data_IF_047194926427
#
_entry.id   IF_047194926427
#
_cell.length_a   1.000
_cell.length_b   1.000
_cell.length_c   1.000
_cell.angle_alpha   90.00
_cell.angle_beta   90.00
_cell.angle_gamma   90.00
#
_symmetry.space_group_name_H-M   'P 1'
#
loop_
_entity.id
_entity.type
_entity.pdbx_description
1 polymer ?
#
# COMPACT_ATOMS: atom_id res chain seq x y z
N UNK A 1 -18.31 -15.15 3.32
CA UNK A 1 -17.89 -14.32 4.94
C UNK A 1 -16.10 -14.12 4.75
N UNK A 2 -15.89 -12.82 5.28
CA UNK A 2 -14.20 -12.49 5.18
C UNK A 2 -14.12 -13.24 6.73
N UNK A 3 -13.03 -14.08 6.63
CA UNK A 3 -12.25 -14.27 8.18
C UNK A 3 -11.19 -13.95 8.37
N UNK A 4 -10.17 -13.39 7.66
CA UNK A 4 -8.79 -12.75 7.92
C UNK A 4 -8.78 -11.56 6.85
N UNK A 5 -8.03 -10.81 7.21
CA UNK A 5 -7.10 -10.00 6.04
C UNK A 5 -5.81 -9.49 6.25
N UNK A 6 -5.28 -9.75 4.97
CA UNK A 6 -3.99 -9.47 4.49
C UNK A 6 -3.59 -8.08 3.65
N UNK A 7 -2.59 -7.58 4.18
CA UNK A 7 -2.38 -5.91 3.27
C UNK A 7 -0.93 -6.25 2.88
N UNK A 8 -0.08 -5.78 2.10
CA UNK A 8 0.97 -5.09 1.22
C UNK A 8 1.26 -4.46 0.95
N UNK A 9 2.05 -3.01 1.63
CA UNK A 9 2.47 -2.22 1.05
C UNK A 9 0.87 -1.20 0.81
N UNK A 10 -0.15 -1.34 1.46
CA UNK A 10 -1.38 -0.62 1.49
C UNK A 10 -1.30 0.67 2.31
N UNK A 11 -1.53 1.77 1.71
CA UNK A 11 -1.63 3.07 2.80
C UNK A 11 -2.43 4.00 2.57
N UNK A 12 -2.46 4.61 3.16
CA UNK A 12 -3.81 5.79 3.63
C UNK A 12 -3.44 7.23 2.85
N UNK A 13 -3.10 7.96 2.69
CA UNK A 13 -2.92 9.30 2.54
C UNK A 13 -1.58 9.73 3.16
N UNK A 14 -0.72 8.93 3.13
CA UNK A 14 0.79 9.76 3.24
C UNK A 14 2.18 9.81 2.75
N UNK A 15 1.78 9.16 1.61
CA UNK A 15 2.62 9.53 -0.05
C UNK A 15 3.26 10.80 -0.39
N UNK A 16 2.02 12.02 -0.33
CA UNK A 16 2.76 13.24 -0.12
C UNK A 16 2.89 14.01 1.19
N UNK A 17 2.97 13.18 2.22
CA UNK A 17 3.29 14.00 3.50
C UNK A 17 4.28 14.95 3.76
N UNK A 18 5.43 14.34 2.97
CA UNK A 18 6.94 15.25 3.08
C UNK A 18 7.45 16.38 1.63
N UNK A 19 8.01 17.08 1.37
CA UNK A 19 7.98 17.49 0.55
C UNK A 19 8.70 17.06 -1.04
N UNK A 20 9.54 15.59 -0.17
CA UNK A 20 9.81 14.74 -1.26
C UNK A 20 8.51 14.00 -1.78
N UNK A 21 7.79 13.52 -0.83
CA UNK A 21 6.51 12.91 -1.34
C UNK A 21 5.90 13.33 -2.09
N UNK A 22 5.94 14.78 -1.91
CA UNK A 22 4.73 15.86 -2.93
C UNK A 22 5.26 15.95 -4.48
N UNK A 23 6.85 15.94 -4.56
CA UNK A 23 7.22 15.88 -5.80
C UNK A 23 7.27 14.74 -6.02
N UNK A 24 7.57 13.48 -5.55
CA UNK A 24 7.55 11.68 -6.28
C UNK A 24 5.84 11.98 -6.45
N UNK A 25 4.86 11.92 -5.73
CA UNK A 25 3.52 11.91 -6.22
C UNK A 25 2.80 12.87 -7.38
N UNK A 26 3.33 13.76 -7.70
CA UNK A 26 2.93 14.91 -8.24
C UNK A 26 3.56 14.39 -9.83
N UNK A 27 5.25 13.84 -10.18
CA UNK A 27 6.15 13.27 -11.16
C UNK A 27 5.28 12.14 -11.41
N UNK A 28 4.53 11.02 -10.40
CA UNK A 28 3.88 10.15 -10.98
C UNK A 28 2.45 10.43 -11.73
N UNK A 29 2.02 11.66 -11.37
CA UNK A 29 1.00 11.79 -11.46
C UNK A 29 0.81 12.87 -13.25
N UNK A 30 1.70 12.98 -13.43
CA UNK A 30 2.17 13.74 -14.47
C UNK A 30 2.53 12.72 -15.23
N UNK A 31 4.02 11.75 -15.02
CA UNK A 31 3.86 10.69 -16.04
C UNK A 31 2.82 9.92 -16.43
N UNK A 32 2.07 9.81 -15.45
CA UNK A 32 0.61 9.02 -16.06
C UNK A 32 -0.50 9.73 -16.89
N UNK A 33 -0.32 11.07 -16.92
CA UNK A 33 -1.44 11.42 -17.42
C UNK A 33 -0.90 11.68 -18.82
N UNK A 34 0.47 12.31 -19.26
CA UNK A 34 0.92 12.82 -20.19
C UNK A 34 1.52 11.58 -21.11
N UNK A 35 2.06 10.60 -20.45
CA UNK A 35 2.29 9.61 -21.48
C UNK A 35 1.32 8.64 -21.75
N UNK A 36 1.00 8.86 -23.05
CA UNK A 36 0.13 7.81 -23.97
C UNK A 36 0.37 5.77 -23.99
N UNK A 37 -0.70 5.46 -24.11
CA UNK A 37 -0.17 4.15 -24.19
C UNK A 37 0.57 2.78 -24.10
N UNK A 38 1.57 3.58 -24.98
CA UNK A 38 2.97 3.23 -25.37
C UNK A 38 3.90 3.27 -24.55
N UNK A 39 4.02 4.52 -24.05
CA UNK A 39 5.08 4.80 -22.76
C UNK A 39 4.77 4.58 -21.65
N UNK A 40 3.47 4.60 -21.45
CA UNK A 40 2.97 3.72 -19.86
C UNK A 40 3.51 2.26 -19.69
N UNK A 41 3.57 1.53 -20.85
CA UNK A 41 3.90 -0.33 -21.23
C UNK A 41 5.84 -0.09 -21.13
N UNK A 42 6.52 0.81 -21.40
CA UNK A 42 7.48 1.01 -21.53
C UNK A 42 7.92 1.60 -19.96
N UNK A 43 7.22 2.01 -19.17
CA UNK A 43 7.78 2.58 -17.75
C UNK A 43 6.83 1.20 -16.91
N UNK A 44 6.39 0.43 -17.24
CA UNK A 44 6.07 -0.60 -16.69
C UNK A 44 5.16 -0.14 -15.89
N UNK A 45 4.35 0.81 -16.30
CA UNK A 45 2.76 1.20 -15.37
C UNK A 45 1.61 0.82 -15.91
N UNK A 46 1.61 -0.77 -16.56
CA UNK A 46 0.88 -2.03 -17.30
C UNK A 46 -0.08 -1.33 -18.56
N UNK A 47 -0.32 -1.96 -18.97
CA UNK A 47 -1.49 -2.20 -20.29
C UNK A 47 -2.47 -1.61 -20.73
N UNK A 48 -3.37 -1.00 -19.15
CA UNK A 48 -4.87 -0.77 -19.20
C UNK A 48 -5.25 0.98 -18.76
N UNK A 49 -6.05 1.47 -19.79
CA UNK A 49 -6.50 3.03 -19.57
C UNK A 49 -6.93 3.11 -18.29
N UNK A 50 -7.78 2.44 -17.75
CA UNK A 50 -8.49 2.08 -16.32
C UNK A 50 -7.29 3.22 -14.95
N UNK A 51 -5.92 2.61 -15.56
CA UNK A 51 -5.05 3.08 -14.59
C UNK A 51 -5.05 4.34 -13.90
N UNK A 52 -5.26 5.06 -15.19
CA UNK A 52 -5.37 6.66 -15.45
C UNK A 52 -6.52 7.36 -14.15
N UNK A 53 -7.10 6.52 -13.79
CA UNK A 53 -7.99 6.86 -13.20
C UNK A 53 -8.40 6.69 -11.52
N UNK A 54 -7.07 5.59 -11.28
CA UNK A 54 -6.56 4.87 -9.99
C UNK A 54 -5.39 6.27 -9.79
N UNK A 55 -4.79 6.28 -11.07
CA UNK A 55 -3.46 6.90 -10.08
C UNK A 55 -3.79 8.32 -9.86
N UNK A 56 -4.68 8.84 -10.40
CA UNK A 56 -5.32 10.10 -9.93
C UNK A 56 -6.26 10.72 -8.83
N UNK A 57 -7.08 9.21 -8.72
CA UNK A 57 -7.96 9.20 -7.30
C UNK A 57 -6.74 9.56 -6.19
N UNK A 58 -5.64 7.95 -6.18
CA UNK A 58 -4.87 7.56 -5.12
C UNK A 58 -3.68 9.26 -4.67
N UNK A 59 -3.27 10.29 -6.40
CA UNK A 59 -2.65 11.31 -6.31
C UNK A 59 -3.56 12.32 -5.05
N UNK A 60 -4.73 12.36 -5.63
CA UNK A 60 -5.77 13.25 -4.94
C UNK A 60 -5.95 13.27 -3.15
N UNK A 61 -6.32 11.59 -3.37
CA UNK A 61 -6.21 11.14 -1.77
C UNK A 61 -4.81 11.96 -0.79
N UNK A 62 -3.42 11.46 -1.26
CA UNK A 62 -2.13 11.69 -0.59
C UNK A 62 -1.97 12.97 -0.61
N UNK A 63 -2.54 14.15 -1.97
CA UNK A 63 -2.54 15.76 -1.97
C UNK A 63 -3.31 15.92 -0.85
N UNK A 64 -4.41 15.73 -0.88
CA UNK A 64 -5.64 16.19 0.38
C UNK A 64 -5.35 15.85 1.15
N UNK A 65 -4.50 14.53 1.99
CA UNK A 65 -4.32 14.07 2.89
C UNK A 65 -5.99 13.15 3.42
N UNK A 66 -6.86 12.97 2.39
CA UNK A 66 -8.18 12.17 2.95
C UNK A 66 -8.71 11.24 1.83
N UNK A 67 -8.73 10.02 2.79
CA UNK A 67 -9.03 8.66 1.86
C UNK A 67 -10.55 8.72 1.70
N UNK A 68 -10.98 9.76 0.58
CA UNK A 68 -12.15 10.19 0.33
C UNK A 68 -12.35 9.42 -1.21
N UNK A 69 -13.68 8.77 -0.87
CA UNK A 69 -14.48 7.97 -1.84
C UNK A 69 -15.00 8.86 -2.71
N UNK A 70 -15.67 8.68 -4.46
CA UNK A 70 -16.11 9.58 -5.27
C UNK A 70 -17.95 9.67 -4.02
N UNK A 71 -18.54 8.84 -3.74
CA UNK A 71 -19.28 8.31 -3.05
C UNK A 71 -19.68 9.18 -1.73
N UNK A 72 -18.25 10.03 -1.14
CA UNK A 72 -18.13 10.77 -0.44
C UNK A 72 -18.02 9.54 0.90
N UNK A 73 -18.39 8.48 1.17
CA UNK A 73 -17.22 7.59 2.14
C UNK A 73 -16.33 8.01 2.39
N UNK A 74 -15.66 7.77 3.79
CA UNK A 74 -14.29 8.05 3.96
C UNK A 74 -13.86 6.69 4.77
N UNK A 75 -12.70 5.71 3.51
CA UNK A 75 -12.71 4.94 3.90
C UNK A 75 -11.63 4.36 4.91
N UNK A 76 -11.27 5.42 5.56
CA UNK A 76 -10.41 5.29 7.19
C UNK A 76 -10.92 5.32 7.81
N UNK A 77 -12.38 6.41 7.86
CA UNK A 77 -13.24 5.58 9.25
C UNK A 77 -14.16 4.63 8.77
N UNK A 78 -14.49 4.08 7.37
CA UNK A 78 -14.88 2.96 7.53
C UNK A 78 -14.15 1.54 7.75
N UNK A 79 -12.92 1.54 7.46
CA UNK A 79 -11.83 0.68 8.17
C UNK A 79 -12.03 0.42 9.61
N UNK A 80 -12.62 1.02 10.61
CA UNK A 80 -12.71 1.27 11.82
C UNK A 80 -13.67 -0.36 12.01
N UNK A 81 -14.55 -0.50 11.40
CA UNK A 81 -15.77 -1.54 11.60
C UNK A 81 -15.40 -2.78 10.80
N UNK A 82 -13.81 -2.79 10.38
CA UNK A 82 -13.19 -3.90 10.13
C UNK A 82 -12.57 -5.02 11.50
N UNK A 83 -12.90 -6.04 11.76
CA UNK A 83 -13.37 -6.76 13.75
C UNK A 83 -12.77 -7.61 12.64
N UNK A 84 -11.79 -8.30 11.46
CA UNK A 84 -11.60 -9.53 11.74
C UNK A 84 -9.77 -9.21 11.56
N UNK A 85 -9.15 -10.36 11.99
CA UNK A 85 -7.42 -10.66 12.18
C UNK A 85 -6.90 -10.09 10.81
N UNK A 86 -5.90 -9.47 11.17
CA UNK A 86 -5.74 -8.08 10.44
C UNK A 86 -3.50 -8.09 10.63
N UNK A 87 -3.41 -8.79 9.18
CA UNK A 87 -1.74 -8.68 9.01
C UNK A 87 -1.26 -7.64 7.94
N UNK A 88 -0.87 -6.84 8.49
CA UNK A 88 -0.41 -5.78 7.47
C UNK A 88 1.23 -5.79 7.40
N UNK A 89 1.85 -6.02 6.28
CA UNK A 89 3.53 -5.67 5.31
C UNK A 89 3.47 -4.13 5.35
N UNK A 90 4.97 -3.62 5.42
CA UNK A 90 5.08 -2.46 5.27
C UNK A 90 5.99 -2.51 4.07
N UNK A 91 6.59 -2.36 3.54
CA UNK A 91 8.07 -2.18 3.20
C UNK A 91 8.89 -0.53 3.39
N UNK A 92 10.37 -0.89 4.18
CA UNK A 92 11.06 0.36 4.29
C UNK A 92 11.91 1.14 3.58
N UNK A 93 11.85 0.46 2.20
CA UNK A 93 12.30 0.73 0.97
C UNK A 93 11.13 1.06 0.00
N UNK A 94 9.95 1.74 0.54
CA UNK A 94 8.80 2.26 -0.47
C UNK A 94 8.41 3.24 0.65
N UNK A 95 9.73 4.91 -0.31
CA UNK A 95 9.05 6.23 0.31
C UNK A 95 8.41 6.79 -0.48
N UNK A 96 7.68 5.97 -2.02
CA UNK A 96 7.10 6.82 -2.61
C UNK A 96 5.93 6.72 -2.79
N UNK A 97 5.36 5.11 -2.90
CA UNK A 97 4.43 5.00 -3.09
C UNK A 97 3.06 4.46 -1.73
N UNK A 98 3.89 3.85 -0.75
CA UNK A 98 3.16 3.52 0.69
C UNK A 98 4.16 3.21 1.30
N UNK A 99 4.80 4.50 1.69
CA UNK A 99 5.49 4.80 2.93
C UNK A 99 5.02 4.17 4.32
N UNK A 100 6.13 3.73 4.86
CA UNK A 100 5.33 3.13 6.26
C UNK A 100 4.26 3.85 7.03
N UNK A 101 4.93 4.94 7.52
CA UNK A 101 3.65 5.32 8.48
C UNK A 101 2.35 5.90 7.45
N UNK A 102 1.85 5.59 6.42
CA UNK A 102 0.54 5.28 5.86
C UNK A 102 0.68 4.12 5.43
N UNK A 103 0.89 2.84 5.52
CA UNK A 103 0.50 1.70 6.35
C UNK A 103 0.61 1.32 7.65
N UNK A 104 0.64 1.86 8.34
CA UNK A 104 0.28 1.94 9.62
C UNK A 104 -0.95 2.50 10.18
N UNK A 105 -1.23 3.52 9.21
CA UNK A 105 -2.78 3.94 9.51
C UNK A 105 -3.32 3.51 9.36
N UNK A 106 -3.56 2.75 8.03
CA UNK A 106 -4.51 1.57 7.52
C UNK A 106 -4.52 0.51 9.03
N UNK A 107 -3.09 0.08 9.31
CA UNK A 107 -3.51 -1.08 10.33
C UNK A 107 -3.71 -0.49 11.44
N UNK A 108 -3.93 0.51 12.00
CA UNK A 108 -4.38 1.51 13.43
C UNK A 108 -5.94 1.64 13.13
N UNK A 109 -6.33 1.91 11.88
CA UNK A 109 -7.47 2.11 11.66
C UNK A 109 -9.12 0.74 12.45
N UNK A 110 -8.66 -0.56 11.85
CA UNK A 110 -9.01 -1.26 12.09
C UNK A 110 -9.38 -1.19 14.09
N UNK A 111 -10.62 -1.60 14.42
CA UNK A 111 -10.78 -1.81 16.19
C UNK A 111 -10.63 -3.03 16.56
N UNK A 112 -10.36 -4.08 15.58
CA UNK A 112 -10.00 -4.99 16.27
C UNK A 112 -8.71 -5.51 16.99
N UNK A 113 -8.94 -6.09 18.06
CA UNK A 113 -7.53 -6.50 18.70
C UNK A 113 -6.20 -7.54 17.85
N UNK A 114 -6.89 -8.42 17.22
CA UNK A 114 -6.22 -9.16 16.79
C UNK A 114 -5.25 -8.56 15.21
N UNK A 115 -4.59 -8.26 15.59
CA UNK A 115 -3.30 -7.20 14.46
C UNK A 115 -2.32 -7.24 14.70
N UNK A 116 -1.31 -7.55 13.23
CA UNK A 116 0.05 -7.52 13.25
C UNK A 116 0.73 -6.33 12.28
N UNK A 117 1.51 -5.99 12.69
CA UNK A 117 2.18 -4.93 11.65
C UNK A 117 3.58 -5.20 11.62
N UNK A 118 4.14 -5.55 10.25
CA UNK A 118 5.38 -6.29 10.58
C UNK A 118 6.15 -5.02 9.04
N UNK A 119 7.25 -4.31 9.29
CA UNK A 119 7.83 -3.69 8.63
C UNK A 119 9.21 -4.46 7.70
N UNK A 120 9.01 -4.96 6.63
CA UNK A 120 10.22 -5.26 6.14
C UNK A 120 11.43 -4.58 6.11
N UNK A 121 12.41 -4.83 6.42
CA UNK A 121 13.57 -3.60 6.78
C UNK A 121 14.47 -5.06 7.41
N UNK A 122 15.64 -5.10 6.64
CA UNK A 122 17.20 -5.74 7.25
C UNK A 122 17.26 -5.71 8.75
N UNK A 123 17.17 -4.65 8.87
CA UNK A 123 16.86 -4.15 10.56
C UNK A 123 16.19 -5.30 11.53
N UNK A 124 15.06 -5.84 10.70
CA UNK A 124 13.69 -6.23 11.28
C UNK A 124 14.45 -8.05 10.85
N UNK A 125 15.68 -8.20 10.82
CA UNK A 125 15.82 -9.49 9.80
C UNK A 125 15.94 -9.81 9.08
N UNK A 126 15.06 -9.19 8.04
CA UNK A 126 14.66 -9.59 6.55
C UNK A 126 16.29 -9.42 5.83
N UNK A 127 15.87 -9.82 4.54
CA UNK A 127 17.06 -9.86 3.57
C UNK A 127 17.02 -8.32 2.96
N UNK A 128 16.22 -7.66 2.85
CA UNK A 128 16.46 -6.48 2.10
C UNK A 128 15.25 -5.63 2.82
N UNK A 129 15.61 -4.31 2.38
CA UNK A 129 14.08 -3.27 2.92
C UNK A 129 13.59 -3.02 1.59
N UNK A 130 12.32 -3.62 1.39
CA UNK A 130 11.74 -4.16 0.62
C UNK A 130 10.96 -2.82 0.23
N UNK A 131 10.83 -2.50 -1.11
CA UNK A 131 9.88 -1.66 -1.70
C UNK A 131 8.83 -2.14 -2.18
N UNK A 132 7.69 -1.16 -2.94
CA UNK A 132 6.23 -1.20 -3.30
C UNK A 132 6.30 -2.40 -4.31
N UNK A 133 7.47 -3.09 -4.67
CA UNK A 133 6.73 -4.11 -5.96
C UNK A 133 7.32 -5.39 -5.32
N UNK A 134 8.78 -5.17 -4.26
CA UNK A 134 9.32 -6.41 -4.18
C UNK A 134 8.99 -6.78 -2.58
N UNK A 135 8.36 -6.23 -1.63
CA UNK A 135 7.45 -6.82 -0.72
C UNK A 135 6.39 -7.88 -1.38
N UNK A 136 6.28 -8.16 -2.75
CA UNK A 136 5.00 -9.05 -3.05
C UNK A 136 6.06 -10.17 -4.32
N UNK A 137 7.06 -9.36 -5.22
CA UNK A 137 7.29 -10.11 -6.61
C UNK A 137 8.75 -10.70 -5.69
N UNK A 138 9.43 -10.19 -5.26
CA UNK A 138 11.18 -10.46 -4.87
C UNK A 138 11.71 -11.67 -4.68
N UNK A 139 12.45 -12.02 -4.78
CA UNK A 139 12.54 -13.95 -3.95
C UNK A 139 12.51 -14.12 -2.69
N UNK A 140 13.43 -12.41 -2.04
CA UNK A 140 13.38 -12.92 -0.74
C UNK A 140 11.73 -12.80 -0.06
N UNK A 141 11.12 -11.95 -1.02
CA UNK A 141 9.41 -11.74 -0.11
C UNK A 141 9.24 -13.66 -0.26
N UNK A 142 9.67 -13.98 -1.20
CA UNK A 142 8.88 -15.80 -1.43
C UNK A 142 9.36 -16.47 -0.16
N UNK A 143 10.72 -16.33 0.68
CA UNK A 143 10.97 -17.12 1.19
C UNK A 143 10.58 -16.64 3.23
N UNK A 144 10.32 -15.27 2.80
CA UNK A 144 10.16 -14.41 4.24
C UNK A 144 8.71 -14.02 4.79
N UNK A 145 7.84 -13.31 3.24
CA UNK A 145 6.83 -12.83 3.39
C UNK A 145 5.84 -13.65 3.06
N UNK A 146 5.43 -14.47 1.99
CA UNK A 146 4.88 -15.44 1.77
C UNK A 146 4.17 -16.66 3.22
N UNK A 147 5.37 -16.94 3.72
CA UNK A 147 5.18 -17.89 4.62
C UNK A 147 4.36 -17.51 5.69
N UNK A 148 4.45 -16.36 5.85
CA UNK A 148 3.92 -15.76 7.23
C UNK A 148 2.57 -15.31 6.91
N UNK A 149 2.23 -15.19 5.47
CA UNK A 149 1.02 -15.10 5.40
C UNK A 149 0.51 -16.29 5.59
N UNK A 150 0.51 -17.26 5.01
CA UNK A 150 0.14 -18.59 4.88
C UNK A 150 -0.05 -18.96 5.81
N UNK A 151 0.80 -18.86 6.90
CA UNK A 151 0.88 -19.28 8.47
C UNK A 151 -0.68 -18.54 9.26
N UNK A 152 -0.80 -16.71 9.04
CA UNK A 152 -1.29 -16.29 9.04
C UNK A 152 -3.04 -16.75 9.02
N UNK A 153 -3.59 -17.27 7.51
CA UNK A 153 -4.39 -17.45 7.03
C UNK A 153 -4.82 -19.09 7.75
N UNK A 154 -3.96 -19.46 7.98
CA UNK A 154 -4.10 -21.16 8.41
C UNK A 154 -4.33 -20.52 9.85
N UNK A 155 -4.60 -19.83 10.74
CA UNK A 155 -4.29 -19.58 11.96
C UNK A 155 -5.88 -18.84 12.05
N UNK A 156 -6.23 -18.26 10.96
CA UNK A 156 -7.97 -17.25 10.90
C UNK A 156 -8.81 -17.87 10.20
N UNK A 157 -8.03 -18.62 9.18
CA UNK A 157 -8.95 -18.70 8.14
C UNK A 157 -10.08 -19.72 8.27
#
# INVERSE_FOLDING_TARGET
>A
MVRALVTLGSQATEAAATLRGKVSATRIMLINNLAGPARRRLLGLGPEDDFRGIVNQWFRWNWRRRWLGNDRVDYLEAAKSIAVPTLCFAGAGDRDIAPVPGCRRIYEAPEGNDKQFVVCQRASGFSEDSDHARIIASRPARHEIWPRILDWLLQHG
#
